data_IF_690793210283
#
_entry.id   IF_690793210283
#
_cell.length_a   1.000
_cell.length_b   1.000
_cell.length_c   1.000
_cell.angle_alpha   90.00
_cell.angle_beta   90.00
_cell.angle_gamma   90.00
#
_symmetry.space_group_name_H-M   'P 1'
#
loop_
_entity.id
_entity.type
_entity.pdbx_description
1 polymer ?
#
# COMPACT_ATOMS: atom_id res chain seq x y z
N UNK A 1 -69.46 6.54 -16.49
CA UNK A 1 -70.82 6.44 -16.29
C UNK A 1 -71.71 5.25 -15.64
N UNK A 2 -72.18 5.93 -14.16
CA UNK A 2 -73.38 5.38 -13.91
C UNK A 2 -73.00 4.19 -12.95
N UNK A 3 -72.93 4.04 -11.55
CA UNK A 3 -73.58 3.00 -10.65
C UNK A 3 -74.54 2.27 -10.76
N UNK A 4 -75.49 1.53 -9.95
CA UNK A 4 -74.67 0.67 -8.83
C UNK A 4 -75.79 -0.68 -9.19
N UNK A 5 -76.22 -1.41 -7.64
CA UNK A 5 -76.74 -1.06 -6.51
C UNK A 5 -76.59 -2.52 -5.62
N UNK A 6 -76.19 -2.36 -4.82
CA UNK A 6 -77.16 -3.06 -3.22
C UNK A 6 -77.18 -5.05 -3.17
N UNK A 7 -76.86 -5.45 -2.42
CA UNK A 7 -77.27 -5.54 -0.76
C UNK A 7 -78.44 -6.56 -0.37
N UNK A 8 -78.89 -7.05 0.19
CA UNK A 8 -78.32 -7.95 1.71
C UNK A 8 -78.64 -9.52 2.34
N UNK A 9 -78.49 -9.97 3.23
CA UNK A 9 -78.85 -10.13 4.05
C UNK A 9 -78.50 -11.67 5.37
N UNK A 10 -78.31 -11.10 6.62
CA UNK A 10 -78.28 -12.05 7.69
C UNK A 10 -78.80 -13.05 7.37
N UNK A 11 -78.55 -14.23 8.39
CA UNK A 11 -78.96 -15.04 10.23
C UNK A 11 -78.47 -16.34 10.57
N UNK A 12 -77.53 -16.35 11.74
CA UNK A 12 -77.52 -17.24 12.49
C UNK A 12 -78.18 -18.88 12.37
N UNK A 13 -77.68 -20.05 12.50
CA UNK A 13 -78.41 -21.08 13.42
C UNK A 13 -77.35 -21.83 13.66
N UNK A 14 -76.80 -22.75 14.63
CA UNK A 14 -76.07 -23.67 15.16
C UNK A 14 -77.37 -24.56 15.57
N UNK A 15 -77.02 -25.81 15.65
CA UNK A 15 -75.99 -26.85 15.96
C UNK A 15 -75.71 -28.38 15.31
N UNK A 16 -74.58 -28.69 15.75
CA UNK A 16 -74.70 -30.65 16.19
C UNK A 16 -74.18 -31.34 14.91
N UNK A 17 -72.65 -31.45 15.00
CA UNK A 17 -72.02 -32.72 14.84
C UNK A 17 -72.37 -34.18 13.92
N UNK A 18 -71.46 -34.35 13.38
CA UNK A 18 -70.57 -35.45 12.90
C UNK A 18 -69.36 -35.30 11.84
N UNK A 19 -68.47 -35.87 12.34
CA UNK A 19 -67.26 -36.58 11.67
C UNK A 19 -66.29 -36.27 10.17
N UNK A 20 -64.99 -35.83 10.40
CA UNK A 20 -64.05 -36.53 9.99
C UNK A 20 -64.09 -35.69 7.94
N UNK A 21 -63.04 -35.37 7.41
CA UNK A 21 -61.74 -35.49 7.12
C UNK A 21 -61.00 -34.43 7.23
N UNK A 22 -59.51 -35.10 7.63
CA UNK A 22 -58.16 -33.95 7.57
C UNK A 22 -57.57 -34.15 6.71
N UNK A 23 -57.50 -32.88 5.41
CA UNK A 23 -56.39 -32.90 4.51
C UNK A 23 -55.93 -31.85 4.97
N UNK A 24 -54.19 -32.48 6.01
CA UNK A 24 -53.46 -31.58 6.87
C UNK A 24 -52.42 -31.32 5.53
N UNK A 25 -52.42 -30.09 4.86
CA UNK A 25 -51.47 -29.57 4.39
C UNK A 25 -50.19 -29.00 4.88
N UNK A 26 -49.33 -30.18 5.28
CA UNK A 26 -47.96 -29.47 6.06
C UNK A 26 -47.20 -29.13 5.18
N UNK A 27 -47.51 -27.62 4.96
CA UNK A 27 -46.18 -27.13 3.85
C UNK A 27 -44.98 -27.29 4.99
N UNK A 28 -43.84 -27.89 4.77
CA UNK A 28 -42.63 -28.23 5.65
C UNK A 28 -41.93 -26.68 5.92
N UNK A 29 -42.09 -25.95 6.86
CA UNK A 29 -41.10 -24.93 7.70
C UNK A 29 -39.92 -25.45 7.73
N UNK A 30 -39.37 -26.56 6.75
CA UNK A 30 -38.04 -26.65 7.13
C UNK A 30 -36.66 -26.31 6.17
N UNK A 31 -36.83 -25.63 5.39
CA UNK A 31 -36.04 -24.31 4.81
C UNK A 31 -35.13 -23.40 5.81
N UNK A 32 -35.94 -23.01 6.10
CA UNK A 32 -35.93 -21.69 7.55
C UNK A 32 -34.67 -21.75 8.35
N UNK A 33 -35.05 -23.17 9.46
CA UNK A 33 -33.71 -23.25 9.95
C UNK A 33 -32.48 -23.42 10.07
N UNK A 34 -31.81 -24.58 8.22
CA UNK A 34 -30.90 -24.53 8.19
C UNK A 34 -30.17 -23.19 7.41
N UNK A 35 -31.40 -22.27 7.36
CA UNK A 35 -30.76 -21.16 6.59
C UNK A 35 -30.19 -20.30 7.25
N UNK A 36 -30.63 -19.94 8.95
CA UNK A 36 -30.59 -19.05 9.78
C UNK A 36 -29.46 -19.89 10.41
N UNK A 37 -29.27 -20.67 10.49
CA UNK A 37 -28.05 -21.75 11.52
C UNK A 37 -26.94 -21.14 10.67
N UNK A 38 -27.01 -21.46 9.38
CA UNK A 38 -25.41 -20.96 8.32
C UNK A 38 -25.18 -19.60 8.09
N UNK A 39 -25.93 -18.99 8.68
CA UNK A 39 -26.27 -17.34 8.70
C UNK A 39 -25.06 -16.82 9.90
N UNK A 40 -25.70 -17.48 11.02
CA UNK A 40 -25.31 -16.94 12.36
C UNK A 40 -24.20 -17.81 12.62
N UNK A 41 -23.17 -18.11 11.68
CA UNK A 41 -21.89 -19.57 11.91
C UNK A 41 -21.14 -18.50 11.21
N UNK A 42 -21.32 -18.08 10.10
CA UNK A 42 -20.65 -17.34 8.96
C UNK A 42 -20.25 -15.81 9.52
N UNK A 43 -21.79 -15.44 10.81
CA UNK A 43 -21.78 -13.73 11.66
C UNK A 43 -20.44 -14.27 12.34
N UNK A 44 -20.20 -15.55 13.15
CA UNK A 44 -19.18 -15.31 14.43
C UNK A 44 -18.06 -16.01 13.85
N UNK A 45 -18.10 -16.47 12.92
CA UNK A 45 -16.18 -16.62 12.26
C UNK A 45 -15.47 -15.07 11.79
N UNK A 46 -16.69 -14.66 10.90
CA UNK A 46 -15.96 -13.06 11.05
C UNK A 46 -15.76 -12.38 11.98
N UNK A 47 -16.65 -12.72 13.13
CA UNK A 47 -16.57 -11.97 14.23
C UNK A 47 -15.45 -12.21 15.09
N UNK A 48 -15.01 -13.54 14.89
CA UNK A 48 -13.53 -13.82 15.68
C UNK A 48 -12.69 -13.29 14.68
N UNK A 49 -12.43 -13.37 13.42
CA UNK A 49 -11.55 -13.29 12.84
C UNK A 49 -11.20 -11.76 12.96
N UNK A 50 -12.06 -10.34 12.98
CA UNK A 50 -12.13 -9.33 13.26
C UNK A 50 -11.43 -9.07 14.87
N UNK A 51 -11.70 -9.74 15.98
CA UNK A 51 -10.96 -10.07 17.38
C UNK A 51 -9.83 -10.21 16.99
N UNK A 52 -9.57 -10.98 16.60
CA UNK A 52 -7.88 -11.53 16.39
C UNK A 52 -7.17 -10.65 15.45
N UNK A 53 -7.90 -9.82 14.29
CA UNK A 53 -7.00 -8.88 13.67
C UNK A 53 -6.84 -7.22 14.45
N UNK A 54 -7.80 -7.59 15.38
CA UNK A 54 -8.09 -5.94 16.62
C UNK A 54 -7.04 -6.34 17.21
N UNK A 55 -6.72 -7.61 18.12
CA UNK A 55 -5.41 -8.01 18.70
C UNK A 55 -4.29 -7.75 18.28
N UNK A 56 -3.95 -8.39 16.89
CA UNK A 56 -2.86 -7.96 15.98
C UNK A 56 -2.52 -6.28 15.80
N UNK A 57 -3.21 -5.71 15.66
CA UNK A 57 -3.06 -4.41 15.28
C UNK A 57 -3.09 -3.26 16.35
N UNK A 58 -3.59 -3.55 17.55
CA UNK A 58 -4.27 -2.82 18.76
C UNK A 58 -2.66 -2.03 19.01
N UNK A 59 -2.02 -2.75 19.05
CA UNK A 59 -0.53 -2.22 20.03
C UNK A 59 0.19 -0.94 18.96
N UNK A 60 0.04 -1.18 17.66
CA UNK A 60 0.48 0.23 16.59
C UNK A 60 -0.29 0.81 16.72
N UNK A 61 -1.48 1.01 17.21
CA UNK A 61 -2.93 2.21 16.98
C UNK A 61 -2.68 2.66 18.45
N UNK A 62 -2.21 1.48 19.51
CA UNK A 62 -1.94 2.77 20.58
C UNK A 62 -0.56 3.57 20.54
N UNK A 63 0.23 3.11 20.26
CA UNK A 63 1.81 3.18 19.65
C UNK A 63 1.48 4.66 18.58
N UNK A 64 0.63 5.19 18.57
CA UNK A 64 0.31 6.21 17.00
C UNK A 64 1.07 5.95 16.10
N UNK A 65 1.36 4.65 15.58
CA UNK A 65 2.51 4.18 14.70
C UNK A 65 2.02 3.84 13.48
N UNK A 66 0.35 3.35 13.58
CA UNK A 66 -1.14 3.08 12.42
C UNK A 66 -2.28 3.83 12.93
N UNK A 67 -3.03 4.71 11.91
CA UNK A 67 -4.14 4.62 11.69
C UNK A 67 -4.70 4.70 10.46
N UNK A 68 -5.43 3.93 9.96
CA UNK A 68 -5.77 4.34 8.74
C UNK A 68 -7.13 2.57 8.38
N UNK A 69 -7.25 1.94 7.33
CA UNK A 69 -7.81 0.91 7.27
C UNK A 69 -7.70 -0.22 6.83
N UNK A 70 -7.89 -1.12 7.88
CA UNK A 70 -7.30 -2.57 7.06
C UNK A 70 -8.81 -3.28 6.60
N UNK A 71 -8.16 -4.01 5.10
CA UNK A 71 -8.91 -5.01 4.67
C UNK A 71 -9.28 -6.25 3.79
N UNK A 72 -9.83 -7.59 4.36
CA UNK A 72 -9.18 -8.93 4.27
C UNK A 72 -10.69 -9.17 3.12
N UNK A 73 -10.20 -10.12 1.83
CA UNK A 73 -10.86 -10.26 0.84
C UNK A 73 -10.83 -11.79 0.84
N UNK A 74 -12.18 -12.51 0.25
CA UNK A 74 -11.87 -14.10 0.04
C UNK A 74 -12.31 -14.23 -1.18
N UNK A 75 -11.78 -15.10 -2.01
CA UNK A 75 -12.79 -14.77 -3.60
C UNK A 75 -14.44 -15.07 -3.25
N UNK A 76 -15.27 -14.65 -3.66
CA UNK A 76 -16.43 -15.39 -4.07
C UNK A 76 -17.10 -14.78 -2.20
N UNK A 77 -16.63 -14.20 -1.50
CA UNK A 77 -16.77 -13.60 -0.29
C UNK A 77 -17.14 -12.72 0.11
N UNK A 78 -17.87 -12.46 1.56
CA UNK A 78 -18.05 -10.71 1.80
C UNK A 78 -16.71 -10.44 2.21
N UNK A 79 -16.16 -9.13 2.04
CA UNK A 79 -15.44 -8.35 2.36
C UNK A 79 -15.38 -7.94 4.13
N UNK A 80 -14.17 -8.07 5.05
CA UNK A 80 -14.29 -7.83 6.04
C UNK A 80 -13.13 -6.14 6.22
N UNK A 81 -14.08 -5.08 6.45
CA UNK A 81 -13.00 -3.63 6.27
C UNK A 81 -13.59 -3.25 7.97
N UNK A 82 -12.07 -2.72 8.59
CA UNK A 82 -11.85 -2.31 10.08
C UNK A 82 -10.99 -0.98 9.69
N UNK A 83 -11.50 0.03 10.19
CA UNK A 83 -10.98 1.17 10.34
C UNK A 83 -10.50 1.47 11.54
N UNK A 84 -9.26 2.16 11.81
CA UNK A 84 -8.29 2.29 12.83
C UNK A 84 -7.94 3.96 12.76
N UNK A 85 -8.23 4.25 14.38
CA UNK A 85 -7.46 5.54 14.40
C UNK A 85 -8.48 6.69 14.20
N UNK A 86 -7.22 7.96 13.64
CA UNK A 86 -8.09 9.12 13.20
C UNK A 86 -7.74 9.39 11.38
N UNK A 87 -8.71 9.41 10.95
CA UNK A 87 -8.60 10.23 9.54
C UNK A 87 -7.78 11.57 9.76
N UNK A 88 -8.38 12.34 10.94
CA UNK A 88 -7.55 13.89 10.80
C UNK A 88 -7.38 13.63 12.69
N UNK A 89 -6.16 14.29 12.92
CA UNK A 89 -5.40 14.42 14.30
C UNK A 89 -5.96 15.41 14.66
N UNK A 90 -5.90 16.65 14.18
CA UNK A 90 -6.53 18.26 14.24
C UNK A 90 -7.74 18.52 14.72
N UNK A 91 -8.80 17.71 13.50
CA UNK A 91 -10.38 17.60 13.77
C UNK A 91 -10.65 16.34 14.77
N UNK A 92 -10.42 15.67 15.03
CA UNK A 92 -10.69 14.73 15.85
C UNK A 92 -11.45 13.55 15.24
N UNK A 93 -10.70 13.30 13.99
CA UNK A 93 -12.34 12.50 12.77
C UNK A 93 -12.08 11.13 13.15
N UNK A 94 -12.56 9.99 13.05
CA UNK A 94 -12.25 9.52 13.45
C UNK A 94 -11.86 8.38 11.66
N UNK A 95 -11.04 7.28 11.53
CA UNK A 95 -10.97 6.42 10.32
C UNK A 95 -12.76 6.04 9.90
N UNK A 96 -13.38 5.82 8.74
CA UNK A 96 -14.16 4.96 8.54
C UNK A 96 -13.56 4.05 7.24
N UNK A 97 -14.53 3.00 6.71
CA UNK A 97 -13.90 2.07 5.82
C UNK A 97 -13.88 2.78 5.16
N UNK A 98 -14.72 3.94 4.39
CA UNK A 98 -14.47 4.59 2.96
C UNK A 98 -13.15 5.51 3.01
N UNK A 99 -12.81 4.94 3.67
CA UNK A 99 -11.08 6.30 3.78
C UNK A 99 -10.42 6.24 2.50
N UNK A 100 -9.81 7.07 1.76
CA UNK A 100 -9.45 7.61 0.51
C UNK A 100 -7.60 8.13 0.91
N UNK A 101 -6.63 6.79 0.69
CA UNK A 101 -5.39 7.29 0.56
C UNK A 101 -4.53 7.05 -0.15
N UNK A 102 -2.95 7.80 -0.26
CA UNK A 102 -2.13 7.63 -1.41
C UNK A 102 -1.42 6.11 -1.41
N UNK A 103 -1.77 5.57 -1.94
CA UNK A 103 -0.97 3.99 -1.90
C UNK A 103 0.26 3.95 -2.21
N UNK A 104 0.90 4.87 -2.15
CA UNK A 104 2.59 4.81 -2.80
C UNK A 104 2.83 3.63 -3.60
N UNK A 105 3.38 3.16 -3.72
CA UNK A 105 4.55 2.08 -4.49
C UNK A 105 3.30 1.17 -5.17
N UNK A 106 2.15 1.08 -4.34
CA UNK A 106 1.40 -0.30 -4.84
C UNK A 106 0.78 0.22 -6.67
N UNK A 107 0.98 1.54 -6.88
CA UNK A 107 0.52 2.08 -7.57
C UNK A 107 1.57 1.58 -9.25
N UNK A 108 2.46 0.58 -9.08
CA UNK A 108 3.16 -0.01 -9.79
C UNK A 108 2.81 -1.47 -10.47
N UNK A 109 1.79 -1.83 -9.89
CA UNK A 109 0.91 -2.78 -10.36
C UNK A 109 -0.27 -2.08 -11.27
N UNK A 110 -0.68 -1.21 -11.15
CA UNK A 110 -1.83 -0.50 -12.17
C UNK A 110 -0.66 -0.21 -13.41
N UNK A 111 0.33 0.68 -13.24
CA UNK A 111 1.21 0.76 -14.33
C UNK A 111 1.65 -0.73 -15.25
N UNK A 112 1.96 -1.91 -14.76
CA UNK A 112 2.00 -2.90 -15.21
C UNK A 112 1.36 -3.36 -15.97
N UNK A 113 0.22 -3.74 -15.46
CA UNK A 113 -1.07 -3.85 -15.96
C UNK A 113 -1.49 -3.26 -17.50
N UNK A 114 -1.42 -1.37 -16.96
CA UNK A 114 -1.71 -0.71 -18.12
C UNK A 114 -1.02 -1.06 -19.33
N UNK A 115 0.56 -1.31 -19.16
CA UNK A 115 1.18 -1.82 -20.24
C UNK A 115 0.98 -3.08 -20.63
N UNK A 116 0.53 -4.21 -19.89
CA UNK A 116 0.26 -5.26 -20.36
C UNK A 116 -1.33 -5.24 -21.28
N UNK A 117 -2.37 -4.33 -20.76
CA UNK A 117 -3.24 -4.04 -21.67
C UNK A 117 -3.01 -3.73 -23.01
N UNK A 118 -1.98 -2.56 -22.75
CA UNK A 118 -1.43 -2.04 -24.47
C UNK A 118 -0.94 -3.33 -25.11
N UNK A 119 -0.58 -3.69 -24.71
CA UNK A 119 0.38 -5.30 -25.18
C UNK A 119 -0.21 -6.15 -25.81
N UNK A 120 -1.74 -6.73 -25.27
CA UNK A 120 -2.81 -7.00 -25.73
C UNK A 120 -3.68 -6.26 -26.60
N UNK A 121 -3.66 -5.32 -26.56
CA UNK A 121 -4.20 -4.38 -27.89
C UNK A 121 -3.41 -4.39 -28.83
N UNK A 122 -2.23 -4.99 -28.78
CA UNK A 122 -1.35 -4.47 -29.94
C UNK A 122 -0.55 -3.45 -30.01
N UNK A 123 -0.98 -2.52 -29.35
CA UNK A 123 -0.28 -1.10 -29.42
C UNK A 123 1.65 -0.96 -28.80
N UNK A 124 2.10 -1.82 -27.80
CA UNK A 124 3.25 -1.91 -27.59
C UNK A 124 3.23 -3.19 -27.44
N UNK A 125 4.79 -4.08 -26.84
CA UNK A 125 5.23 -4.86 -26.77
C UNK A 125 6.12 -4.65 -25.32
N UNK A 126 6.27 -5.41 -24.43
CA UNK A 126 7.03 -5.25 -23.40
C UNK A 126 8.69 -5.44 -23.65
N UNK A 127 8.75 -6.11 -25.24
CA UNK A 127 9.96 -6.09 -25.63
C UNK A 127 10.48 -5.24 -26.55
N UNK A 128 9.80 -3.90 -26.60
CA UNK A 128 10.13 -2.93 -27.30
C UNK A 128 10.75 -1.94 -26.61
N UNK A 129 12.03 -1.55 -27.57
CA UNK A 129 13.08 -0.48 -26.94
C UNK A 129 11.98 0.54 -26.49
N UNK A 130 12.35 1.42 -25.40
CA UNK A 130 11.66 3.12 -25.01
C UNK A 130 11.77 3.82 -26.59
N UNK A 131 13.00 3.99 -26.61
CA UNK A 131 12.95 5.00 -28.06
C UNK A 131 11.98 4.28 -29.00
N UNK A 132 11.32 3.44 -28.97
CA UNK A 132 10.33 3.10 -30.49
C UNK A 132 8.79 4.01 -29.59
N UNK A 133 8.76 4.14 -28.63
CA UNK A 133 7.43 4.51 -28.25
C UNK A 133 7.78 6.44 -27.41
N UNK A 134 9.12 6.60 -27.38
CA UNK A 134 9.63 7.89 -26.76
C UNK A 134 11.23 8.64 -27.52
N UNK A 135 10.80 8.52 -28.58
CA UNK A 135 11.92 8.53 -29.98
C UNK A 135 13.02 9.94 -28.98
N UNK A 136 12.49 10.70 -28.05
CA UNK A 136 13.65 11.57 -28.23
C UNK A 136 14.28 11.44 -26.60
N UNK A 137 13.73 10.21 -25.87
CA UNK A 137 14.62 10.40 -24.37
C UNK A 137 16.30 9.48 -24.84
N UNK A 138 16.54 10.00 -24.26
CA UNK A 138 18.41 10.01 -24.14
C UNK A 138 18.68 8.47 -23.13
N UNK A 139 19.25 7.60 -24.64
CA UNK A 139 19.76 6.55 -24.02
C UNK A 139 18.15 5.22 -24.24
N UNK A 140 17.24 5.40 -24.67
CA UNK A 140 16.15 4.68 -24.90
C UNK A 140 15.73 3.36 -25.66
N UNK A 141 17.20 3.11 -26.65
CA UNK A 141 17.38 2.47 -27.53
C UNK A 141 18.12 0.99 -26.88
N UNK A 142 18.49 1.32 -25.49
CA UNK A 142 19.41 0.25 -24.93
C UNK A 142 18.28 -0.08 -23.47
N UNK A 143 17.39 0.35 -23.77
CA UNK A 143 16.43 -0.25 -22.59
C UNK A 143 14.84 -1.17 -22.93
N UNK A 144 14.53 -1.82 -22.39
CA UNK A 144 13.34 -2.43 -23.14
C UNK A 144 12.35 -1.78 -22.09
N UNK A 145 10.91 -2.11 -22.32
CA UNK A 145 10.03 -1.53 -21.04
C UNK A 145 9.65 -2.43 -20.27
N UNK A 146 9.91 -3.78 -20.71
CA UNK A 146 10.32 -5.13 -19.64
C UNK A 146 11.38 -4.67 -18.27
N UNK A 147 12.72 -3.88 -18.83
CA UNK A 147 13.19 -3.58 -18.37
C UNK A 147 13.24 -2.53 -17.05
N UNK A 148 11.84 -1.85 -17.65
CA UNK A 148 11.41 -0.64 -16.40
C UNK A 148 10.64 -1.00 -15.74
N UNK A 149 9.89 -2.37 -15.82
CA UNK A 149 8.70 -3.16 -15.10
C UNK A 149 9.41 -4.33 -14.07
N UNK A 150 10.74 -4.59 -14.42
CA UNK A 150 11.19 -5.54 -13.52
C UNK A 150 12.57 -4.71 -12.55
N UNK A 151 12.85 -3.54 -12.74
CA UNK A 151 13.79 -2.54 -11.97
C UNK A 151 15.06 -3.08 -13.12
N UNK A 152 15.16 -3.43 -13.72
CA UNK A 152 16.31 -3.42 -14.66
C UNK A 152 16.89 -2.66 -15.60
N UNK A 153 16.46 -1.58 -15.67
CA UNK A 153 16.49 -0.75 -16.79
C UNK A 153 17.74 0.79 -16.77
N UNK A 154 18.13 0.73 -15.28
CA UNK A 154 19.46 1.60 -15.12
C UNK A 154 19.11 2.78 -14.87
N UNK A 155 17.73 3.27 -14.84
CA UNK A 155 16.95 4.50 -14.91
C UNK A 155 17.45 4.83 -13.20
N UNK A 156 17.92 6.08 -12.68
CA UNK A 156 18.20 6.65 -11.81
C UNK A 156 16.56 6.92 -10.38
N UNK A 157 16.66 6.70 -9.93
CA UNK A 157 15.55 7.14 -8.77
C UNK A 157 15.53 8.80 -8.81
N UNK A 158 13.66 8.80 -9.32
CA UNK A 158 13.26 10.26 -9.22
C UNK A 158 14.22 11.10 -8.03
N UNK A 159 14.00 10.33 -6.33
CA UNK A 159 14.88 11.08 -5.49
C UNK A 159 16.49 11.57 -5.43
N UNK A 160 17.13 11.10 -6.45
CA UNK A 160 18.55 11.33 -6.74
C UNK A 160 18.16 12.80 -7.81
N UNK A 161 17.50 12.87 -8.66
CA UNK A 161 17.68 14.15 -9.17
C UNK A 161 18.01 15.23 -8.18
N UNK A 162 18.49 15.88 -9.02
CA UNK A 162 19.35 17.74 -8.66
C UNK A 162 18.09 18.68 -8.51
N UNK A 163 17.24 18.49 -9.38
CA UNK A 163 15.59 19.27 -8.97
C UNK A 163 15.11 18.80 -7.99
N UNK A 164 14.71 17.17 -7.55
CA UNK A 164 14.30 16.97 -6.83
C UNK A 164 14.71 17.50 -5.36
N UNK A 165 15.67 17.35 -4.95
CA UNK A 165 16.63 17.98 -3.92
C UNK A 165 16.86 19.45 -3.28
N UNK A 166 16.78 20.31 -4.83
CA UNK A 166 16.92 21.67 -5.08
C UNK A 166 15.16 21.61 -4.33
N UNK A 167 14.30 21.47 -4.91
CA UNK A 167 12.64 21.79 -4.39
C UNK A 167 12.27 21.27 -3.66
N UNK A 168 13.18 20.00 -3.24
CA UNK A 168 12.24 19.34 -1.80
C UNK A 168 11.16 18.83 -2.49
N UNK A 169 11.22 18.53 -3.72
CA UNK A 169 10.12 17.71 -4.47
C UNK A 169 8.55 18.20 -4.57
N UNK A 170 9.26 19.48 -4.15
CA UNK A 170 7.47 20.44 -4.27
C UNK A 170 7.28 21.17 -5.33
N UNK A 171 7.98 21.04 -6.89
CA UNK A 171 7.82 21.46 -7.76
C UNK A 171 8.40 20.62 -8.78
N UNK A 172 8.18 21.11 -10.24
CA UNK A 172 8.56 20.48 -11.24
C UNK A 172 6.75 19.50 -12.49
N UNK A 173 7.11 20.08 -13.51
CA UNK A 173 5.99 19.24 -14.39
C UNK A 173 7.07 18.00 -14.85
N UNK A 174 5.94 16.74 -14.99
CA UNK A 174 6.27 15.36 -15.65
C UNK A 174 6.87 15.55 -16.77
N UNK A 175 6.98 15.99 -17.43
CA UNK A 175 8.62 16.64 -18.09
C UNK A 175 9.80 16.85 -18.16
N UNK A 176 9.70 17.53 -17.39
CA UNK A 176 11.06 18.05 -16.76
C UNK A 176 11.42 16.87 -16.07
N UNK A 177 10.91 16.22 -15.09
CA UNK A 177 11.10 14.84 -14.65
C UNK A 177 11.57 13.84 -15.38
N UNK A 178 11.47 13.74 -16.64
CA UNK A 178 11.36 12.66 -17.71
C UNK A 178 12.74 13.14 -18.49
N UNK A 179 13.24 14.80 -18.44
CA UNK A 179 14.05 15.09 -18.94
C UNK A 179 15.39 15.01 -18.07
N UNK A 180 15.24 15.38 -17.07
CA UNK A 180 16.40 14.98 -15.70
C UNK A 180 16.37 13.21 -16.11
N UNK A 181 15.94 12.58 -15.80
CA UNK A 181 15.92 11.23 -15.56
C UNK A 181 16.86 10.69 -16.92
N UNK A 182 16.29 11.42 -18.13
CA UNK A 182 17.32 10.99 -19.85
C UNK A 182 18.55 11.26 -19.58
N UNK A 183 18.82 12.68 -19.22
CA UNK A 183 20.28 13.25 -19.13
C UNK A 183 20.59 12.24 -17.24
N UNK A 184 20.00 11.93 -16.61
CA UNK A 184 20.91 11.28 -15.58
C UNK A 184 21.75 10.15 -15.61
N UNK A 185 22.89 10.13 -15.12
CA UNK A 185 23.50 8.97 -15.39
C UNK A 185 23.12 7.34 -15.30
N UNK A 186 23.30 6.49 -15.84
CA UNK A 186 22.59 4.97 -15.64
C UNK A 186 23.35 4.34 -14.65
N UNK A 187 22.62 4.44 -13.47
CA UNK A 187 22.89 3.58 -12.12
C UNK A 187 23.82 2.25 -12.23
N UNK A 188 23.41 1.52 -13.77
CA UNK A 188 24.38 0.14 -14.04
C UNK A 188 23.79 0.16 -15.41
N UNK A 189 24.12 -0.72 -16.30
CA UNK A 189 23.76 -1.35 -17.22
C UNK A 189 22.50 -1.79 -17.64
N UNK A 190 21.58 -1.14 -18.43
CA UNK A 190 20.02 -2.16 -18.82
C UNK A 190 20.36 -4.04 -18.41
N UNK A 191 19.38 -4.35 -18.17
CA UNK A 191 19.52 -6.05 -17.79
C UNK A 191 20.99 -6.69 -17.57
N UNK A 192 22.08 -5.59 -16.41
CA UNK A 192 22.74 -6.49 -15.69
C UNK A 192 22.66 -6.58 -14.01
N UNK A 193 21.33 -5.76 -13.84
CA UNK A 193 21.19 -5.56 -12.25
C UNK A 193 19.62 -5.12 -11.82
N UNK A 194 19.33 -5.28 -10.72
CA UNK A 194 18.30 -4.86 -10.47
C UNK A 194 18.42 -4.38 -9.27
N UNK A 195 17.98 -2.85 -9.61
CA UNK A 195 17.98 -1.74 -8.53
C UNK A 195 16.88 -1.07 -8.72
N UNK A 196 16.04 -0.96 -7.52
CA UNK A 196 14.52 -0.37 -7.36
C UNK A 196 14.31 1.07 -8.19
N UNK A 197 13.52 1.69 -9.13
CA UNK A 197 13.42 3.00 -9.28
C UNK A 197 12.38 3.20 -9.68
N UNK A 198 11.68 4.21 -8.84
CA UNK A 198 10.64 5.28 -9.40
C UNK A 198 10.46 5.56 -10.19
N UNK A 199 11.78 5.98 -11.40
CA UNK A 199 12.12 6.58 -12.07
C UNK A 199 11.96 6.00 -13.42
N UNK A 200 12.08 4.39 -13.32
CA UNK A 200 11.67 3.55 -14.44
C UNK A 200 10.29 3.55 -14.55
N UNK A 201 9.59 3.51 -13.45
CA UNK A 201 8.38 3.88 -13.81
C UNK A 201 7.80 4.83 -14.05
N UNK A 202 7.96 6.06 -14.33
CA UNK A 202 7.81 7.14 -14.74
C UNK A 202 8.05 7.27 -16.10
N UNK A 203 8.84 6.62 -16.32
CA UNK A 203 9.31 6.18 -17.76
C UNK A 203 8.24 5.42 -18.29
N UNK A 204 7.80 4.14 -17.78
CA UNK A 204 6.96 3.23 -18.13
C UNK A 204 5.28 4.45 -18.13
N UNK A 205 5.24 4.70 -17.51
CA UNK A 205 4.14 6.36 -17.34
C UNK A 205 3.67 6.76 -18.43
N UNK A 206 5.24 7.40 -19.15
CA UNK A 206 5.32 7.92 -20.34
C UNK A 206 5.29 7.06 -22.01
N UNK A 207 5.67 5.97 -22.04
CA UNK A 207 5.02 4.93 -22.39
C UNK A 207 4.17 4.69 -23.09
N UNK A 208 3.05 4.39 -21.91
CA UNK A 208 1.20 4.48 -21.59
C UNK A 208 0.87 5.74 -22.40
N UNK A 209 1.34 6.89 -21.99
CA UNK A 209 0.61 8.02 -22.96
C UNK A 209 0.88 8.24 -24.07
N UNK A 210 2.12 7.80 -24.63
CA UNK A 210 2.36 7.52 -26.18
C UNK A 210 1.96 6.41 -26.88
N UNK A 211 1.77 5.29 -26.24
CA UNK A 211 1.41 4.39 -27.07
C UNK A 211 -0.05 4.04 -26.98
N UNK A 212 -0.87 5.32 -25.67
CA UNK A 212 -2.47 5.01 -26.25
C UNK A 212 -3.23 6.86 -26.77
N UNK A 213 -1.81 7.73 -26.48
CA UNK A 213 -2.71 8.90 -26.97
C UNK A 213 -3.24 9.71 -25.96
N UNK A 214 -3.12 8.98 -24.47
CA UNK A 214 -4.22 10.01 -23.29
C UNK A 214 -3.23 10.13 -22.43
N UNK A 215 -3.25 10.81 -21.31
CA UNK A 215 -2.46 10.71 -20.56
C UNK A 215 -2.73 9.96 -19.21
N UNK A 216 -1.97 9.48 -18.15
CA UNK A 216 -1.89 8.28 -17.87
C UNK A 216 -2.98 7.86 -16.69
N UNK A 217 -3.44 9.06 -15.98
CA UNK A 217 -4.53 9.22 -15.28
C UNK A 217 -5.83 8.99 -16.17
N UNK A 218 -6.28 8.99 -17.06
CA UNK A 218 -7.11 8.94 -18.18
C UNK A 218 -7.25 7.79 -18.58
N UNK A 219 -6.55 7.20 -19.16
CA UNK A 219 -5.75 5.99 -19.45
C UNK A 219 -6.54 4.58 -18.31
N UNK A 220 -5.82 5.12 -17.00
CA UNK A 220 -6.08 4.25 -16.04
C UNK A 220 -7.93 3.92 -15.47
N UNK A 221 -8.68 5.34 -15.60
CA UNK A 221 -9.59 5.47 -15.21
C UNK A 221 -10.86 4.69 -16.55
N UNK A 222 -9.94 5.06 -17.78
CA UNK A 222 -10.95 4.23 -18.39
C UNK A 222 -10.95 2.71 -18.81
N UNK A 223 -9.82 2.19 -18.50
CA UNK A 223 -9.37 0.69 -19.27
C UNK A 223 -9.49 -0.03 -17.31
N UNK A 224 -9.55 0.49 -16.20
CA UNK A 224 -9.10 -0.68 -15.24
C UNK A 224 -10.10 0.09 -13.98
N UNK A 225 -10.03 1.72 -13.54
CA UNK A 225 -11.00 2.00 -12.70
C UNK A 225 -12.38 1.92 -13.40
N UNK A 226 -13.03 2.73 -14.52
CA UNK A 226 -14.09 3.08 -14.65
C UNK A 226 -15.00 0.87 -14.68
N UNK A 227 -14.03 0.21 -15.36
CA UNK A 227 -14.41 -1.08 -15.80
C UNK A 227 -15.17 -1.89 -14.59
N UNK A 228 -13.94 -1.71 -13.34
CA UNK A 228 -13.96 -2.58 -11.94
C UNK A 228 -14.85 -1.84 -11.12
N UNK A 229 -15.15 -0.42 -11.27
CA UNK A 229 -16.00 0.32 -10.26
C UNK A 229 -15.45 0.81 -9.37
N UNK A 230 -13.75 0.70 -9.91
CA UNK A 230 -13.11 1.28 -8.39
C UNK A 230 -13.35 3.32 -8.18
N UNK A 231 -14.69 3.57 -8.08
CA UNK A 231 -15.29 4.88 -7.71
C UNK A 231 -14.34 5.84 -6.98
N UNK A 232 -13.46 4.98 -5.93
CA UNK A 232 -12.76 5.87 -4.91
C UNK A 232 -11.19 5.88 -5.37
N UNK A 233 -10.92 5.51 -6.53
CA UNK A 233 -9.40 5.36 -7.37
C UNK A 233 -8.90 6.36 -8.12
N UNK A 234 -7.73 7.39 -7.88
CA UNK A 234 -7.77 8.13 -9.26
C UNK A 234 -6.48 8.27 -9.11
N UNK A 235 -5.86 9.04 -10.46
CA UNK A 235 -4.71 9.38 -10.76
C UNK A 235 -4.80 10.90 -10.50
N UNK A 236 -4.76 11.50 -9.37
CA UNK A 236 -4.88 13.20 -9.65
C UNK A 236 -3.40 13.94 -10.16
N UNK A 237 -3.41 14.53 -11.21
CA UNK A 237 -3.26 16.05 -11.34
C UNK A 237 -4.17 16.66 -11.10
N UNK A 238 -3.84 17.63 -10.62
CA UNK A 238 -4.81 18.63 -9.45
C UNK A 238 -6.01 19.06 -9.61
N UNK A 239 -6.55 18.29 -8.51
CA UNK A 239 -8.62 18.13 -9.16
C UNK A 239 -8.78 18.31 -7.78
N UNK A 240 -9.81 18.75 -8.18
CA UNK A 240 -11.05 19.53 -6.49
C UNK A 240 -10.67 18.57 -5.58
N UNK A 241 -11.19 18.74 -4.49
CA UNK A 241 -10.90 17.88 -3.14
C UNK A 241 -11.89 17.31 -3.03
N UNK A 242 -11.43 15.96 -2.91
CA UNK A 242 -12.37 14.27 -2.77
C UNK A 242 -13.24 14.36 -1.26
N UNK A 243 -14.33 14.01 -1.36
CA UNK A 243 -14.63 13.70 0.18
C UNK A 243 -14.32 11.81 0.32
N UNK A 244 -13.99 11.84 1.53
CA UNK A 244 -12.93 10.75 2.05
C UNK A 244 -11.70 10.58 2.09
N UNK A 245 -11.13 11.33 1.47
CA UNK A 245 -9.57 11.67 1.20
C UNK A 245 -9.40 12.09 3.08
N UNK A 246 -8.38 11.46 3.21
CA UNK A 246 -7.92 11.79 4.48
C UNK A 246 -6.08 12.00 4.62
N UNK A 247 -6.00 13.37 5.04
CA UNK A 247 -4.48 13.84 5.30
C UNK A 247 -3.26 12.82 5.71
N UNK A 248 -2.15 12.86 5.46
CA UNK A 248 -1.24 12.48 5.85
C UNK A 248 -0.34 13.01 6.24
N UNK A 249 0.08 11.74 7.70
CA UNK A 249 0.65 12.58 8.58
C UNK A 249 2.42 11.54 8.80
N UNK A 250 3.54 12.25 9.22
CA UNK A 250 4.24 11.36 10.16
C UNK A 250 4.34 11.48 11.47
N UNK A 251 5.44 10.29 11.63
CA UNK A 251 5.21 10.12 13.53
C UNK A 251 6.41 10.74 13.87
N UNK A 252 6.30 11.55 14.93
CA UNK A 252 7.03 12.84 15.40
C UNK A 252 6.91 12.61 16.93
N UNK A 253 8.13 12.68 17.84
CA UNK A 253 7.97 12.07 19.01
C UNK A 253 7.91 10.82 19.43
N UNK A 254 7.22 10.72 20.99
CA UNK A 254 6.72 9.77 21.42
C UNK A 254 5.35 9.07 20.98
N UNK A 255 4.19 9.67 20.36
CA UNK A 255 3.33 9.48 19.94
C UNK A 255 1.91 10.72 18.99
N UNK A 256 2.83 11.58 18.80
CA UNK A 256 2.63 12.55 18.12
C UNK A 256 2.93 12.59 16.16
N UNK A 257 2.13 13.78 15.95
CA UNK A 257 1.71 13.44 14.48
C UNK A 257 1.85 14.71 13.63
N UNK A 258 2.64 14.67 12.83
CA UNK A 258 2.82 16.35 11.98
C UNK A 258 2.47 15.76 10.62
N UNK A 259 1.30 16.58 10.04
CA UNK A 259 1.09 16.63 9.18
C UNK A 259 1.83 16.81 7.85
N UNK A 260 1.38 16.44 6.97
CA UNK A 260 2.43 16.48 5.52
C UNK A 260 2.19 16.94 4.17
N UNK A 261 2.44 17.78 3.71
CA UNK A 261 2.25 18.20 2.16
C UNK A 261 2.54 16.63 1.12
N UNK A 262 1.85 16.70 0.14
CA UNK A 262 1.95 15.44 -0.70
C UNK A 262 3.34 16.21 -1.85
N UNK A 263 4.45 15.14 -2.14
CA UNK A 263 5.37 15.55 -3.06
C UNK A 263 4.16 15.49 -4.11
N UNK A 264 5.03 16.63 -5.56
CA UNK A 264 4.42 17.05 -6.34
C UNK A 264 4.14 15.78 -7.41
N UNK A 265 3.12 15.95 -8.01
CA UNK A 265 2.52 15.00 -8.91
C UNK A 265 3.80 14.26 -9.86
N UNK A 266 4.43 14.96 -10.30
CA UNK A 266 5.49 14.67 -11.69
C UNK A 266 6.30 14.10 -11.01
N UNK A 267 6.63 13.82 -9.73
CA UNK A 267 7.67 12.92 -9.39
C UNK A 267 7.36 11.36 -9.13
N UNK A 268 5.88 11.15 -8.91
CA UNK A 268 4.80 9.85 -8.17
C UNK A 268 3.91 9.38 -9.55
N UNK A 269 4.27 10.10 -10.35
CA UNK A 269 2.85 9.30 -12.13
C UNK A 269 4.05 8.01 -12.19
N UNK A 270 3.06 7.16 -12.31
CA UNK A 270 3.55 6.00 -12.68
C UNK A 270 3.99 5.54 -11.56
N UNK A 271 4.40 5.79 -10.56
CA UNK A 271 5.61 5.16 -9.34
C UNK A 271 4.53 4.85 -8.14
N UNK A 272 3.41 5.99 -7.77
CA UNK A 272 3.45 6.32 -6.35
C UNK A 272 2.19 7.13 -6.49
N UNK A 273 1.54 7.77 -7.46
CA UNK A 273 0.67 8.91 -8.08
C UNK A 273 -1.02 8.49 -7.34
N UNK A 274 -1.47 7.11 -7.26
CA UNK A 274 -2.84 6.71 -7.13
C UNK A 274 -3.12 6.83 -5.52
N UNK A 275 -4.36 7.53 -5.56
CA UNK A 275 -5.15 7.38 -4.46
C UNK A 275 -6.58 6.30 -4.55
N UNK A 276 -6.87 5.67 -3.79
CA UNK A 276 -7.29 4.52 -3.68
C UNK A 276 -8.17 4.16 -1.83
N UNK A 277 -9.27 3.49 -2.09
CA UNK A 277 -9.86 2.88 -1.26
C UNK A 277 -9.38 1.40 -0.59
N UNK A 278 -9.72 0.89 0.56
CA UNK A 278 -9.89 -0.43 1.08
C UNK A 278 -10.70 -1.36 -0.04
N UNK A 279 -11.37 -0.96 0.16
CA UNK A 279 -12.81 -1.96 -0.95
C UNK A 279 -12.33 -1.66 -2.62
N UNK A 280 -11.57 -0.77 -3.18
CA UNK A 280 -11.15 -0.60 -4.46
C UNK A 280 -10.60 -1.36 -4.38
N UNK A 281 -9.00 -1.50 -3.81
CA UNK A 281 -7.71 -2.44 -3.71
C UNK A 281 -8.32 -4.23 -3.75
N UNK A 282 -9.26 -4.30 -2.93
CA UNK A 282 -9.75 -5.73 -3.40
C UNK A 282 -10.27 -6.04 -4.36
N UNK A 283 -11.43 -5.40 -5.51
CA UNK A 283 -12.08 -5.40 -5.99
C UNK A 283 -11.11 -5.27 -7.38
N UNK A 284 -9.83 -4.74 -7.73
CA UNK A 284 -8.81 -4.67 -8.21
C UNK A 284 -8.16 -6.01 -8.12
N UNK A 285 -7.61 -6.51 -6.39
CA UNK A 285 -7.02 -7.59 -6.25
C UNK A 285 -8.09 -8.63 -6.88
N UNK A 286 -9.04 -8.56 -6.83
CA UNK A 286 -9.77 -9.85 -7.20
C UNK A 286 -9.88 -9.88 -8.86
N UNK A 287 -9.96 -8.91 -9.66
CA UNK A 287 -10.16 -8.96 -11.37
C UNK A 287 -8.87 -9.20 -12.05
N UNK A 288 -7.87 -9.00 -11.33
CA UNK A 288 -6.81 -8.91 -11.93
C UNK A 288 -6.18 -10.31 -11.26
N UNK A 289 -6.28 -10.96 -9.88
CA UNK A 289 -5.95 -12.50 -9.72
C UNK A 289 -6.80 -13.73 -10.48
N UNK A 290 -8.23 -13.42 -10.80
CA UNK A 290 -8.89 -14.05 -11.40
C UNK A 290 -9.32 -14.62 -12.71
N UNK A 291 -8.54 -13.28 -13.80
CA UNK A 291 -8.45 -13.31 -15.07
C UNK A 291 -9.60 -12.03 -15.85
N UNK A 292 -10.31 -11.51 -14.85
CA UNK A 292 -10.99 -10.61 -15.39
C UNK A 292 -10.27 -9.33 -16.18
N UNK A 293 -8.95 -9.10 -15.75
CA UNK A 293 -8.35 -8.20 -16.18
C UNK A 293 -7.04 -8.78 -17.59
N UNK A 294 -6.49 -9.17 -17.40
CA UNK A 294 -5.50 -9.91 -18.26
C UNK A 294 -5.74 -11.33 -18.95
N UNK A 295 -5.76 -11.67 -20.24
CA UNK A 295 -5.20 -12.87 -20.39
C UNK A 295 -4.49 -13.95 -19.60
N UNK A 296 -4.76 -14.87 -19.56
CA UNK A 296 -3.47 -15.83 -18.68
C UNK A 296 -2.27 -15.63 -19.29
N UNK A 297 -1.73 -15.47 -20.74
CA UNK A 297 -0.65 -15.48 -20.72
C UNK A 297 0.18 -13.95 -20.91
N UNK A 298 -0.51 -12.81 -20.43
CA UNK A 298 -0.19 -11.75 -20.18
C UNK A 298 0.18 -12.08 -18.21
N UNK A 299 -1.24 -12.43 -18.02
CA UNK A 299 -0.54 -12.45 -16.67
C UNK A 299 0.25 -13.37 -16.00
N UNK A 300 0.63 -14.56 -17.04
CA UNK A 300 1.68 -15.35 -17.00
C UNK A 300 3.25 -14.18 -16.48
N UNK A 301 3.07 -13.41 -17.47
CA UNK A 301 3.98 -12.01 -17.70
C UNK A 301 4.53 -11.32 -16.37
N UNK A 302 2.96 -11.02 -16.21
CA UNK A 302 2.96 -10.11 -14.57
C UNK A 302 3.56 -10.60 -13.55
N UNK A 303 2.97 -12.18 -13.70
CA UNK A 303 4.06 -12.67 -11.76
C UNK A 303 4.73 -13.48 -12.35
N UNK A 304 5.85 -13.34 -13.62
CA UNK A 304 7.27 -14.02 -13.61
C UNK A 304 8.27 -13.51 -12.83
N UNK A 305 8.53 -13.80 -11.61
CA UNK A 305 9.75 -13.44 -11.43
C UNK A 305 11.05 -13.74 -11.49
N UNK A 306 11.85 -13.07 -12.33
CA UNK A 306 13.35 -13.24 -12.76
C UNK A 306 14.41 -13.87 -12.12
N UNK A 307 13.96 -14.17 -10.64
CA UNK A 307 14.83 -14.67 -9.54
C UNK A 307 15.36 -13.79 -8.73
N UNK A 308 14.94 -12.53 -8.25
CA UNK A 308 15.16 -11.31 -7.38
C UNK A 308 14.34 -10.74 -6.64
N UNK A 309 12.72 -11.95 -6.68
CA UNK A 309 11.99 -12.02 -5.62
C UNK A 309 10.72 -10.44 -6.28
N UNK A 310 10.98 -9.83 -7.45
CA UNK A 310 9.99 -9.14 -7.90
C UNK A 310 9.68 -9.58 -9.67
N UNK A 311 8.50 -9.27 -10.01
CA UNK A 311 7.80 -9.43 -11.29
C UNK A 311 7.56 -8.14 -11.95
N UNK A 312 6.25 -8.02 -12.70
CA UNK A 312 6.05 -6.84 -13.22
C UNK A 312 5.04 -5.91 -12.12
N UNK A 313 6.19 -5.09 -11.21
CA UNK A 313 5.32 -3.91 -10.67
C UNK A 313 4.82 -5.00 -9.38
N UNK A 314 4.94 -6.02 -8.85
CA UNK A 314 4.58 -7.05 -7.74
C UNK A 314 6.26 -7.61 -7.48
N UNK A 315 6.18 -7.57 -6.19
CA UNK A 315 7.31 -8.64 -5.21
C UNK A 315 6.28 -10.01 -5.39
N UNK A 316 7.29 -10.78 -5.37
CA UNK A 316 6.53 -12.57 -5.42
C UNK A 316 7.41 -12.91 -4.17
N UNK A 317 7.12 -13.43 -2.88
CA UNK A 317 7.45 -14.16 -1.87
C UNK A 317 6.75 -15.13 -1.44
N UNK A 318 7.19 -15.58 -0.32
CA UNK A 318 6.71 -17.16 0.43
C UNK A 318 6.05 -16.44 1.80
N UNK A 319 4.82 -16.75 2.46
CA UNK A 319 4.45 -16.54 3.73
C UNK A 319 3.96 -17.18 4.04
N UNK A 320 3.98 -18.06 5.69
CA UNK A 320 3.05 -18.89 6.05
C UNK A 320 2.55 -20.18 5.19
N UNK A 321 3.88 -20.62 4.37
CA UNK A 321 3.95 -21.34 3.12
C UNK A 321 2.54 -21.40 2.21
N UNK A 322 2.69 -19.98 2.01
CA UNK A 322 1.86 -19.89 0.91
C UNK A 322 2.63 -18.39 -0.26
N UNK A 323 2.64 -19.09 -1.25
CA UNK A 323 2.73 -17.75 -2.47
C UNK A 323 2.11 -16.18 -2.15
N UNK A 324 2.90 -15.45 -2.13
CA UNK A 324 2.25 -14.03 -1.93
C UNK A 324 3.06 -13.34 -3.26
N UNK A 325 1.84 -12.37 -3.87
CA UNK A 325 1.98 -11.55 -4.80
C UNK A 325 1.75 -10.10 -3.95
N UNK A 326 2.64 -9.37 -4.33
CA UNK A 326 2.35 -8.35 -3.16
C UNK A 326 2.96 -6.90 -3.76
N UNK A 327 3.09 -5.98 -3.09
CA UNK A 327 3.54 -4.77 -2.72
C UNK A 327 3.64 -3.80 -1.57
N UNK A 328 4.18 -3.24 -1.07
CA UNK A 328 4.01 -2.00 -0.15
C UNK A 328 4.03 -0.86 -0.94
N UNK A 329 3.97 0.44 -0.19
CA UNK A 329 3.46 1.41 -0.62
C UNK A 329 4.32 2.83 0.83
N UNK A 330 4.99 3.65 0.37
CA UNK A 330 5.09 4.84 1.09
C UNK A 330 5.26 5.93 0.51
N UNK A 331 4.46 7.36 1.03
CA UNK A 331 4.25 8.45 0.15
C UNK A 331 4.26 9.20 1.17
N UNK A 332 5.00 10.39 1.02
CA UNK A 332 4.09 11.73 2.49
C UNK A 332 3.21 11.97 2.94
N UNK A 333 3.31 11.06 3.96
CA UNK A 333 2.54 11.38 4.75
C UNK A 333 1.49 9.52 4.79
N UNK A 334 2.11 8.73 4.26
CA UNK A 334 1.33 7.69 4.05
C UNK A 334 1.94 6.50 3.53
N UNK A 335 1.72 5.07 3.93
CA UNK A 335 1.99 3.42 4.26
C UNK A 335 0.87 2.86 3.26
N UNK A 336 1.35 2.13 2.89
CA UNK A 336 0.14 0.99 2.06
C UNK A 336 1.18 -0.15 2.08
N UNK A 337 0.25 -1.24 1.61
CA UNK A 337 0.78 -2.86 1.93
C UNK A 337 -0.77 -3.61 1.11
N UNK A 338 -0.36 -4.26 -0.14
CA UNK A 338 -1.82 -5.18 -0.64
C UNK A 338 -1.01 -6.19 -1.15
N UNK A 339 -1.44 -7.55 -0.45
CA UNK A 339 -1.03 -8.83 -0.58
C UNK A 339 -1.95 -9.95 -1.27
N UNK A 340 -1.64 -10.74 -2.12
CA UNK A 340 -2.68 -11.65 -2.59
C UNK A 340 -1.83 -12.45 -2.29
N UNK A 341 -2.58 -13.71 -1.24
CA UNK A 341 -2.18 -15.24 -0.76
C UNK A 341 -3.07 -15.76 -2.03
N UNK A 342 -1.94 -16.05 -2.97
CA UNK A 342 -2.36 -17.19 -4.04
C UNK A 342 -3.14 -18.24 -4.02
N UNK A 343 -2.40 -19.32 -3.38
CA UNK A 343 -3.09 -20.27 -2.94
C UNK A 343 -4.26 -20.55 -2.15
N UNK A 344 -4.95 -19.46 -1.83
CA UNK A 344 -6.22 -19.32 -0.69
C UNK A 344 -7.11 -18.35 -0.95
N UNK A 345 -6.70 -17.56 -2.13
CA UNK A 345 -7.72 -16.91 -2.93
C UNK A 345 -8.05 -15.56 -1.80
N UNK A 346 -6.77 -15.01 -0.67
CA UNK A 346 -6.93 -13.96 0.48
C UNK A 346 -5.83 -13.21 -0.08
N UNK A 347 -6.63 -11.72 0.14
CA UNK A 347 -6.60 -10.60 -0.35
C UNK A 347 -6.49 -9.63 0.88
N UNK A 348 -4.97 -9.15 1.57
CA UNK A 348 -4.90 -8.09 2.67
C UNK A 348 -4.68 -6.92 2.30
N UNK A 349 -5.37 -5.69 2.67
CA UNK A 349 -5.12 -4.16 2.58
C UNK A 349 -4.67 -3.70 3.42
N UNK A 350 -4.30 -2.83 3.40
CA UNK A 350 -3.20 -2.74 4.62
C UNK A 350 -3.22 -0.71 4.33
N UNK A 351 -4.19 -0.01 4.92
CA UNK A 351 -4.18 1.19 4.32
C UNK A 351 -3.96 2.57 5.48
N UNK A 352 -2.61 2.87 5.52
CA UNK A 352 -2.50 4.03 6.72
C UNK A 352 -2.18 5.69 6.63
N UNK A 353 -2.53 6.71 6.95
CA UNK A 353 -2.20 7.93 6.84
C UNK A 353 -1.35 8.62 8.13
N UNK A 354 -0.58 7.24 8.69
CA UNK A 354 0.58 7.47 8.93
C UNK A 354 1.67 6.80 8.51
N UNK A 355 3.10 7.43 7.84
CA UNK A 355 4.30 7.26 7.44
C UNK A 355 4.99 6.43 8.24
N UNK A 356 4.51 4.94 8.00
CA UNK A 356 5.19 4.07 9.05
C UNK A 356 5.51 2.61 8.55
N UNK A 357 6.78 2.27 8.17
CA UNK A 357 6.77 0.86 7.74
C UNK A 357 6.44 -0.54 8.86
N UNK A 358 6.03 -0.22 9.96
CA UNK A 358 5.08 -1.26 10.62
C UNK A 358 3.82 -2.13 9.78
N UNK A 359 3.26 -1.22 9.13
CA UNK A 359 2.30 -1.81 7.74
C UNK A 359 2.79 -2.92 7.25
N UNK A 360 4.03 -3.75 7.32
CA UNK A 360 4.16 -4.93 6.75
C UNK A 360 4.63 -6.21 8.18
N UNK A 361 4.61 -5.62 9.49
CA UNK A 361 4.30 -6.52 10.69
C UNK A 361 2.34 -6.52 11.22
N UNK A 362 1.93 -5.43 10.64
CA UNK A 362 0.59 -5.38 10.79
C UNK A 362 0.04 -6.57 9.84
N UNK A 363 0.54 -6.74 8.54
CA UNK A 363 -0.12 -7.39 7.34
C UNK A 363 0.40 -8.72 7.51
N UNK A 364 1.42 -8.98 8.39
CA UNK A 364 1.64 -9.84 8.57
C UNK A 364 1.58 -11.18 9.91
N UNK A 365 0.90 -9.69 11.10
CA UNK A 365 -0.49 -10.53 11.54
C UNK A 365 -1.97 -10.87 11.48
N UNK A 366 -2.00 -9.86 10.76
CA UNK A 366 -3.63 -10.07 10.02
C UNK A 366 -3.55 -11.35 8.90
N UNK A 367 -2.77 -11.69 8.46
CA UNK A 367 -2.40 -12.80 7.35
C UNK A 367 -2.53 -14.26 8.62
N UNK A 368 -1.45 -14.22 9.80
CA UNK A 368 -1.50 -15.03 11.01
C UNK A 368 -2.75 -15.32 10.99
N UNK A 369 -3.86 -13.91 11.61
CA UNK A 369 -4.95 -14.17 11.71
C UNK A 369 -5.97 -14.70 10.80
N UNK A 370 -5.84 -14.67 9.36
CA UNK A 370 -6.46 -15.29 8.52
C UNK A 370 -6.34 -16.77 8.47
N UNK A 371 -5.10 -17.17 8.67
CA UNK A 371 -4.71 -18.61 8.34
C UNK A 371 -4.80 -19.42 9.57
N UNK A 372 -4.85 -19.24 11.10
CA UNK A 372 -4.52 -19.50 11.87
C UNK A 372 -3.15 -19.93 12.85
N UNK A 373 -2.13 -18.60 12.51
CA UNK A 373 -0.81 -18.83 12.40
C UNK A 373 -0.66 -18.24 13.93
N UNK A 374 0.52 -18.97 14.23
CA UNK A 374 1.03 -17.86 15.65
C UNK A 374 1.43 -16.59 14.99
N UNK A 375 1.06 -15.61 15.89
CA UNK A 375 1.83 -13.94 15.85
C UNK A 375 1.96 -13.41 17.00
N UNK A 376 3.03 -12.55 16.62
CA UNK A 376 3.05 -11.90 18.55
C UNK A 376 3.49 -10.78 18.23
N UNK A 377 2.35 -9.73 18.30
CA UNK A 377 2.48 -8.46 18.26
C UNK A 377 3.75 -7.95 19.18
N UNK A 378 4.37 -7.19 18.82
CA UNK A 378 5.51 -5.83 19.38
C UNK A 378 4.68 -5.20 21.00
N UNK A 379 5.41 -5.58 21.61
CA UNK A 379 4.89 -4.76 22.98
C UNK A 379 5.43 -3.53 22.89
N UNK A 380 3.87 -2.84 23.40
CA UNK A 380 3.92 -1.32 23.42
C UNK A 380 4.94 -1.15 23.78
N UNK A 381 5.99 -0.01 23.13
CA UNK A 381 6.94 1.00 23.11
C UNK A 381 7.09 1.87 24.33
N UNK A 382 7.74 2.28 25.09
CA UNK A 382 7.82 3.10 25.97
C UNK A 382 9.00 3.41 25.41
N UNK A 383 8.61 5.34 25.57
CA UNK A 383 10.20 6.56 24.94
C UNK A 383 10.73 6.95 26.02
N UNK A 384 11.87 6.83 26.25
CA UNK A 384 12.67 7.56 26.87
C UNK A 384 11.79 9.47 27.04
N UNK A 385 12.42 10.40 27.65
CA UNK A 385 12.23 11.69 27.74
C UNK A 385 14.09 11.93 26.73
N UNK A 386 13.30 13.27 26.19
CA UNK A 386 14.52 13.57 25.42
C UNK A 386 15.47 13.91 26.20
N UNK A 387 16.96 13.55 25.28
CA UNK A 387 17.91 13.64 26.50
C UNK A 387 18.54 15.39 26.72
N UNK A 388 18.59 15.52 27.83
CA UNK A 388 18.76 17.10 28.04
C UNK A 388 20.24 17.84 27.52
N UNK A 389 21.01 16.91 26.72
CA UNK A 389 21.86 17.59 25.75
C UNK A 389 23.03 16.23 25.29
N UNK A 390 24.40 16.57 24.53
CA UNK A 390 24.99 15.54 24.41
C UNK A 390 24.82 14.84 23.09
N UNK A 391 23.36 15.37 22.30
CA UNK A 391 23.35 14.79 20.83
C UNK A 391 24.14 14.84 20.00
N UNK A 392 25.05 16.13 19.58
CA UNK A 392 25.33 16.61 18.85
C UNK A 392 26.76 15.31 18.44
N UNK A 393 26.72 14.62 19.38
CA UNK A 393 28.16 12.91 19.40
C UNK A 393 27.61 12.10 18.73
N UNK A 394 26.81 12.15 18.48
CA UNK A 394 25.67 11.11 17.51
C UNK A 394 25.43 11.65 15.95
N UNK A 395 25.51 13.23 15.60
CA UNK A 395 25.77 13.85 14.34
C UNK A 395 26.18 13.32 13.43
N UNK A 396 26.55 12.77 12.61
CA UNK A 396 27.57 12.55 11.35
C UNK A 396 27.14 11.58 10.39
N UNK A 397 27.51 11.54 9.43
CA UNK A 397 27.36 10.66 8.11
C UNK A 397 27.87 8.83 8.06
N UNK A 398 27.01 8.47 8.03
CA UNK A 398 27.27 7.18 8.41
C UNK A 398 27.09 5.98 6.86
N UNK A 399 28.07 5.72 6.80
CA UNK A 399 28.21 4.77 5.40
C UNK A 399 27.80 3.44 5.85
N UNK A 400 26.85 2.64 5.06
CA UNK A 400 26.40 1.72 4.89
C UNK A 400 26.84 0.85 3.41
N UNK A 401 28.22 -0.23 3.45
CA UNK A 401 28.58 -0.37 2.13
C UNK A 401 28.93 0.88 1.04
N UNK A 402 28.89 0.51 -0.14
CA UNK A 402 29.36 1.90 -1.25
C UNK A 402 28.54 2.96 -1.43
N UNK A 403 27.68 2.84 -1.31
CA UNK A 403 26.29 3.98 -2.04
C UNK A 403 25.09 3.88 -0.83
N UNK A 404 25.24 3.22 0.21
CA UNK A 404 24.29 3.98 1.37
C UNK A 404 24.85 4.92 2.26
N UNK A 405 24.27 5.89 2.02
CA UNK A 405 24.63 7.16 3.54
C UNK A 405 23.29 7.56 4.33
N UNK A 406 23.83 7.10 5.64
CA UNK A 406 22.81 8.02 6.62
C UNK A 406 23.05 9.40 7.29
N UNK A 407 22.87 10.24 7.01
CA UNK A 407 23.10 11.54 7.77
C UNK A 407 22.22 11.75 8.93
N UNK A 408 23.07 12.12 10.07
CA UNK A 408 22.09 11.61 11.53
C UNK A 408 22.37 13.38 11.65
N UNK A 409 21.66 14.18 12.18
CA UNK A 409 21.69 15.56 12.42
C UNK A 409 20.79 15.67 13.87
N UNK A 410 21.50 16.41 14.99
CA UNK A 410 21.25 17.15 16.02
C UNK A 410 20.55 18.21 15.76
N UNK A 411 19.10 18.53 16.16
CA UNK A 411 18.69 19.95 16.58
C UNK A 411 17.35 19.62 17.47
N UNK A 412 17.62 20.82 17.92
CA UNK A 412 16.24 21.16 19.08
C UNK A 412 16.33 20.11 19.95
N UNK A 413 17.35 19.70 20.45
CA UNK A 413 17.01 18.55 21.35
C UNK A 413 16.58 17.02 20.89
N UNK A 414 16.85 16.53 19.43
CA UNK A 414 16.40 15.59 18.58
C UNK A 414 17.73 14.94 17.71
N UNK A 415 17.73 13.84 17.44
CA UNK A 415 18.04 13.55 16.53
C UNK A 415 17.29 13.14 15.38
N UNK A 416 18.12 13.95 14.02
CA UNK A 416 16.87 13.20 12.80
C UNK A 416 17.99 12.37 12.28
N UNK A 417 17.59 11.28 11.32
CA UNK A 417 18.44 10.49 10.36
C UNK A 417 17.47 10.85 9.08
N UNK A 418 18.32 11.02 7.93
CA UNK A 418 17.98 10.70 6.63
C UNK A 418 18.79 9.81 5.90
N UNK A 419 18.38 9.00 5.08
CA UNK A 419 19.15 8.20 4.08
C UNK A 419 19.09 8.31 2.88
N UNK A 420 20.56 8.97 2.37
CA UNK A 420 20.73 9.66 1.01
C UNK A 420 19.99 11.23 0.72
N UNK A 421 19.26 10.86 -0.20
CA UNK A 421 18.71 12.11 -0.71
C UNK A 421 16.92 12.00 -0.44
N UNK A 422 16.53 11.08 0.85
CA UNK A 422 15.54 11.05 1.11
C UNK A 422 14.67 11.64 2.01
N UNK A 423 13.63 11.64 2.71
CA UNK A 423 12.97 12.39 4.10
C UNK A 423 13.69 12.39 5.06
N UNK A 424 13.64 12.97 5.98
CA UNK A 424 14.21 12.91 7.34
C UNK A 424 13.25 12.21 8.57
N UNK A 425 13.53 11.36 9.14
CA UNK A 425 12.55 11.00 10.05
C UNK A 425 13.44 11.18 11.61
N UNK A 426 12.82 11.67 12.62
CA UNK A 426 13.42 11.37 13.76
C UNK A 426 13.55 10.08 14.16
N UNK A 427 14.67 10.33 15.34
CA UNK A 427 14.73 9.04 16.05
C UNK A 427 14.47 9.12 17.33
N UNK A 428 13.61 8.49 18.06
CA UNK A 428 12.99 8.37 19.41
C UNK A 428 14.07 8.03 20.44
N UNK A 429 14.31 8.63 22.16
CA UNK A 429 15.02 7.65 22.30
C UNK A 429 14.19 6.20 23.03
N UNK A 430 14.96 5.36 23.23
CA UNK A 430 14.20 4.33 24.40
C UNK A 430 14.70 4.73 25.45
N UNK A 431 16.06 4.27 25.41
CA UNK A 431 16.76 4.64 26.75
C UNK A 431 18.37 5.51 26.25
N UNK A 432 19.31 5.48 27.38
CA UNK A 432 20.52 6.43 27.05
C UNK A 432 21.41 5.34 26.10
N UNK A 433 20.75 4.22 25.62
CA UNK A 433 21.68 3.75 24.39
C UNK A 433 20.91 3.39 23.05
N UNK A 434 19.64 3.27 23.13
CA UNK A 434 18.47 2.74 21.94
C UNK A 434 17.40 3.89 21.70
N UNK A 435 17.61 4.34 20.20
CA UNK A 435 16.95 5.02 19.57
C UNK A 435 15.87 4.03 19.13
N UNK A 436 14.68 4.69 18.54
CA UNK A 436 13.76 4.25 17.39
C UNK A 436 13.54 5.26 16.43
N UNK A 437 13.53 4.74 14.81
CA UNK A 437 12.86 5.52 14.33
C UNK A 437 11.62 4.93 13.82
N UNK A 438 10.33 5.38 14.23
CA UNK A 438 9.26 5.03 14.12
C UNK A 438 8.54 4.84 12.71
N UNK A 439 8.91 5.90 11.87
CA UNK A 439 8.77 6.39 10.29
C UNK A 439 9.49 4.55 9.82
N UNK A 440 10.58 4.46 10.06
CA UNK A 440 11.30 2.93 9.45
C UNK A 440 11.17 2.14 10.33
N UNK A 441 10.44 2.02 11.63
CA UNK A 441 9.79 0.88 12.67
C UNK A 441 11.41 0.40 12.89
N UNK A 442 12.15 0.82 13.24
CA UNK A 442 13.71 -0.18 13.50
C UNK A 442 14.17 0.85 14.68
N UNK A 443 14.97 -0.22 15.52
CA UNK A 443 16.18 0.45 16.53
C UNK A 443 17.20 0.55 15.59
N UNK A 444 17.58 1.36 16.52
CA UNK A 444 19.04 2.40 16.10
C UNK A 444 19.68 2.78 17.24
N UNK A 445 21.30 2.36 17.38
CA UNK A 445 22.15 1.99 17.86
C UNK A 445 23.40 2.49 17.54
N UNK A 446 24.03 3.43 18.14
CA UNK A 446 25.36 3.72 18.29
C UNK A 446 26.43 3.12 18.62
N UNK A 447 27.73 2.49 18.22
CA UNK A 447 28.44 2.05 18.60
C UNK A 447 29.69 2.81 18.56
N UNK A 448 30.69 2.79 19.47
CA UNK A 448 31.89 3.27 20.02
C UNK A 448 32.98 2.55 19.78
N UNK A 449 33.93 3.45 19.50
CA UNK A 449 36.01 2.76 19.56
C UNK A 449 36.42 2.65 20.76
N UNK A 450 37.66 1.89 20.40
CA UNK A 450 38.36 1.94 21.85
C UNK A 450 38.56 3.52 22.36
N UNK A 451 38.45 4.59 22.41
CA UNK A 451 38.59 5.81 22.43
C UNK A 451 37.07 6.44 23.60
N UNK A 452 36.79 5.79 23.45
CA UNK A 452 34.44 5.90 23.98
C UNK A 452 34.09 7.18 22.21
N UNK A 453 34.45 6.96 21.57
CA UNK A 453 34.28 7.95 19.99
C UNK A 453 32.87 7.64 19.77
N UNK A 454 31.33 7.58 19.19
CA UNK A 454 31.09 7.00 18.32
C UNK A 454 31.60 7.32 17.11
N UNK A 455 31.66 6.01 16.42
CA UNK A 455 32.01 5.55 15.12
C UNK A 455 31.08 4.97 14.27
N UNK A 456 30.45 4.12 14.23
CA UNK A 456 28.83 3.44 13.77
C UNK A 456 28.52 3.49 14.49
N UNK A 457 26.89 3.87 13.33
CA UNK A 457 25.40 3.28 13.52
C UNK A 457 24.94 2.02 13.09
N UNK A 458 23.87 1.17 14.02
CA UNK A 458 23.63 0.36 13.70
C UNK A 458 22.14 0.25 13.38
N UNK A 459 21.72 -0.02 13.00
CA UNK A 459 20.54 -0.03 12.10
C UNK A 459 19.18 -1.39 11.81
N UNK A 460 18.58 -1.50 13.04
CA UNK A 460 17.60 -2.77 13.46
C UNK A 460 17.87 -3.19 14.52
N UNK A 461 17.27 -4.81 14.81
CA UNK A 461 17.53 -5.14 15.63
C UNK A 461 18.58 -6.61 15.97
N UNK A 462 18.88 -6.82 17.08
CA UNK A 462 20.05 -8.21 17.47
C UNK A 462 21.12 -7.55 16.91
N UNK A 463 22.34 -8.98 16.70
CA UNK A 463 23.37 -9.10 16.65
C UNK A 463 23.94 -8.92 14.89
N UNK A 464 22.84 -9.40 14.16
CA UNK A 464 23.46 -9.14 12.82
C UNK A 464 22.81 -7.93 12.34
N UNK A 465 22.45 -6.93 12.61
CA UNK A 465 22.01 -5.91 12.50
C UNK A 465 22.93 -5.11 11.48
N UNK A 466 22.46 -4.65 10.03
CA UNK A 466 23.63 -3.68 10.05
C UNK A 466 24.54 -2.39 10.28
N UNK A 467 25.77 -2.50 10.35
CA UNK A 467 26.38 -1.37 10.66
C UNK A 467 27.18 -0.40 9.83
N UNK A 468 26.73 0.79 9.92
CA UNK A 468 27.34 1.84 9.05
C UNK A 468 28.85 2.61 9.66
N UNK A 469 30.02 2.65 9.26
CA UNK A 469 31.31 3.29 9.77
C UNK A 469 30.81 4.92 9.74
N UNK A 470 31.38 5.83 10.44
CA UNK A 470 31.25 7.11 10.75
C UNK A 470 32.57 7.59 9.64
N UNK A 471 31.98 8.50 8.46
CA UNK A 471 32.57 9.01 7.46
C UNK A 471 32.91 10.92 7.07
N UNK A 472 32.15 11.32 8.57
CA UNK A 472 32.25 12.51 8.69
C UNK A 472 31.27 12.68 9.94
#
# INVERSE_FOLDING_TARGET
MIHPPRTPCSTRFRPSSAIAVLCLAFATVTGATASTATSAAASAATAELGARIDAAVAPYVEAADFAGVIAVGRDGSEPLVLPYGMASVELGVPHRPDGIFMIGSVSKQFTAVAILLLEEDGRLRTEDPVSRHLPDFPGGDGITVEQLLTHASGIADVYSLERFGRTGGMAGTFREVLEDLGHHERTHAPGTAHAYSNGGYSVAAAVIEAASGRTYGAFLQERIFGPLGMTSSAHDAPSPAREGRVPGYDPWGARSLTPVAPVAPAYTTGSGSLWSSAADLLRWSEALHTGELLSPESYEKFRRDGGNGYAYGISVFQRYGRDVLGHDGRVAGFSSDLARYVNDGVTVAVLSNVQSVCRDEIRRGVAAACFGEDYTPPASRIFAPAPDGGLDEFAGVYRFGPHFLVTVTAADGRLMARANQGGSSELVPVDDTEWFSRMLYASVRFGRDTDGRVDRLIWGRGEGAPSGARVR
#
